data_IF_808425382515
#
_entry.id   IF_808425382515
#
_cell.length_a   1.000
_cell.length_b   1.000
_cell.length_c   1.000
_cell.angle_alpha   90.00
_cell.angle_beta   90.00
_cell.angle_gamma   90.00
#
_symmetry.space_group_name_H-M   'P 1'
#
loop_
_entity.id
_entity.type
_entity.pdbx_description
1 polymer ?
#
# COMPACT_ATOMS: atom_id res chain seq x y z
N UNK A 1 33.95 -26.47 53.68
CA UNK A 1 32.54 -26.10 53.31
C UNK A 1 33.15 -24.44 52.52
N UNK A 2 33.42 -24.37 51.53
CA UNK A 2 33.79 -23.18 51.46
C UNK A 2 32.67 -22.68 49.95
N UNK A 3 32.11 -21.96 50.12
CA UNK A 3 30.73 -21.29 49.42
C UNK A 3 31.01 -20.34 48.32
N UNK A 4 30.88 -20.91 47.46
CA UNK A 4 31.17 -19.97 45.87
C UNK A 4 29.97 -18.84 45.82
N UNK A 5 30.32 -17.36 45.81
CA UNK A 5 29.36 -16.74 45.42
C UNK A 5 29.94 -15.91 44.24
N UNK A 6 29.32 -16.44 42.86
CA UNK A 6 29.39 -15.81 41.81
C UNK A 6 29.08 -14.62 41.21
N UNK A 7 29.43 -13.67 41.03
CA UNK A 7 28.68 -12.48 40.56
C UNK A 7 27.78 -13.21 39.15
N UNK A 8 25.97 -11.75 39.47
CA UNK A 8 25.66 -12.09 38.35
C UNK A 8 26.33 -11.20 37.24
N UNK A 9 25.71 -11.76 36.21
CA UNK A 9 26.51 -10.95 34.52
C UNK A 9 25.74 -9.89 34.78
N UNK A 10 26.42 -8.54 34.34
CA UNK A 10 25.53 -7.15 33.59
C UNK A 10 25.88 -7.61 32.37
N UNK A 11 24.97 -8.09 31.56
CA UNK A 11 24.82 -8.42 30.16
C UNK A 11 23.05 -8.52 29.72
N UNK A 12 22.68 -8.35 30.71
CA UNK A 12 20.91 -8.06 30.08
C UNK A 12 20.04 -7.44 30.35
N UNK A 13 20.55 -5.71 30.54
CA UNK A 13 19.54 -4.52 30.78
C UNK A 13 19.86 -3.27 29.34
N UNK A 14 20.04 -4.03 28.12
CA UNK A 14 19.79 -2.96 27.29
C UNK A 14 19.18 -3.82 25.97
N UNK A 15 17.74 -3.65 25.75
CA UNK A 15 17.08 -3.83 24.66
C UNK A 15 15.65 -3.07 25.31
N UNK A 16 15.42 -2.03 25.75
CA UNK A 16 13.76 -1.76 26.21
C UNK A 16 13.95 -0.19 25.98
N UNK A 17 14.35 -0.05 24.84
CA UNK A 17 14.37 1.74 24.26
C UNK A 17 14.10 1.85 22.72
N UNK A 18 12.92 1.82 22.37
CA UNK A 18 12.70 2.65 20.65
C UNK A 18 11.76 2.13 20.06
N UNK A 19 10.13 2.52 21.04
CA UNK A 19 9.00 2.32 20.79
C UNK A 19 8.18 3.89 19.23
N UNK A 20 9.38 4.78 19.46
CA UNK A 20 8.88 5.99 19.46
C UNK A 20 9.81 6.82 17.99
N UNK A 21 9.88 5.80 17.07
CA UNK A 21 10.07 6.23 15.42
C UNK A 21 8.97 6.66 14.88
N UNK A 22 8.63 7.55 14.36
CA UNK A 22 7.39 8.29 13.98
C UNK A 22 7.76 7.90 12.71
N UNK A 23 7.28 6.85 12.20
CA UNK A 23 7.03 6.37 11.07
C UNK A 23 5.82 6.59 10.71
N UNK A 24 4.81 7.48 9.53
CA UNK A 24 3.47 7.50 9.36
C UNK A 24 3.05 6.40 8.92
N UNK A 25 2.95 4.65 9.55
CA UNK A 25 2.86 3.90 9.34
C UNK A 25 1.24 4.30 10.41
N UNK A 26 0.80 4.30 9.06
CA UNK A 26 -1.07 4.21 9.77
C UNK A 26 -1.65 2.47 9.61
N UNK A 27 -1.12 2.34 11.13
CA UNK A 27 -1.29 0.82 11.12
C UNK A 27 -2.61 0.92 11.28
N UNK A 28 -3.38 -0.14 10.28
CA UNK A 28 -5.00 -0.74 10.33
C UNK A 28 -5.31 -1.27 12.07
N UNK A 29 -4.42 -0.82 12.82
CA UNK A 29 -5.11 -0.98 14.24
C UNK A 29 -5.78 0.28 14.35
N UNK A 30 -5.89 0.91 13.87
CA UNK A 30 -7.30 1.55 14.58
C UNK A 30 -8.42 0.72 14.91
N UNK A 31 -8.78 0.69 16.29
CA UNK A 31 -9.54 -0.16 16.53
C UNK A 31 -11.22 0.46 16.14
N UNK A 32 -11.41 -0.29 15.32
CA UNK A 32 -12.93 -0.49 14.25
C UNK A 32 -13.77 -0.37 14.93
N UNK A 33 -13.66 -0.75 16.28
CA UNK A 33 -14.95 -0.35 17.13
C UNK A 33 -15.33 1.13 17.22
N UNK A 34 -14.08 1.91 17.52
CA UNK A 34 -14.36 3.34 17.92
C UNK A 34 -14.21 3.89 16.30
N UNK A 35 -14.26 3.52 15.40
CA UNK A 35 -14.20 4.31 14.06
C UNK A 35 -15.81 4.02 13.96
N UNK A 36 -16.43 3.12 14.28
CA UNK A 36 -18.08 2.83 13.95
C UNK A 36 -18.70 3.59 14.78
N UNK A 37 -18.22 4.14 15.72
CA UNK A 37 -18.66 5.52 16.82
C UNK A 37 -18.14 6.57 16.19
N UNK A 38 -17.80 7.45 14.83
CA UNK A 38 -17.64 8.48 14.35
C UNK A 38 -18.92 8.71 15.00
N UNK A 39 -18.87 10.14 15.30
CA UNK A 39 -19.76 10.80 15.48
C UNK A 39 -20.33 11.39 14.54
N UNK A 40 -21.63 11.57 14.14
CA UNK A 40 -21.93 12.44 12.89
C UNK A 40 -22.06 13.45 12.64
N UNK A 41 -21.47 14.46 12.96
CA UNK A 41 -21.36 15.65 13.51
C UNK A 41 -20.04 15.81 12.76
N UNK A 42 -18.89 14.78 12.95
CA UNK A 42 -17.61 14.99 11.86
C UNK A 42 -17.98 14.68 10.63
N UNK A 43 -18.70 13.75 10.33
CA UNK A 43 -19.63 13.39 8.63
C UNK A 43 -19.73 14.74 8.35
N UNK A 44 -21.25 15.69 8.93
CA UNK A 44 -21.39 16.93 8.54
C UNK A 44 -20.11 18.13 8.46
N UNK A 45 -19.09 17.93 9.22
CA UNK A 45 -17.96 18.83 8.50
C UNK A 45 -17.25 18.70 7.49
N UNK A 46 -17.43 17.38 7.24
CA UNK A 46 -16.19 17.17 6.03
C UNK A 46 -17.18 17.10 4.70
N UNK A 47 -18.41 16.98 4.93
CA UNK A 47 -19.44 17.51 3.98
C UNK A 47 -19.69 19.29 3.58
N UNK A 48 -19.44 19.48 4.57
CA UNK A 48 -19.06 21.33 4.48
C UNK A 48 -17.86 21.84 4.16
N UNK A 49 -17.00 21.37 4.31
CA UNK A 49 -15.49 21.39 3.44
C UNK A 49 -15.23 21.33 2.19
N UNK A 50 -16.19 20.34 1.89
CA UNK A 50 -15.78 19.71 0.12
C UNK A 50 -17.13 20.68 -0.14
N UNK A 51 -17.97 20.97 0.17
CA UNK A 51 -18.67 22.11 -0.53
C UNK A 51 -17.91 23.53 0.00
N UNK A 52 -17.15 23.48 0.22
CA UNK A 52 -16.73 25.14 0.44
C UNK A 52 -14.73 24.88 -1.06
N UNK A 53 -14.61 23.61 -0.74
CA UNK A 53 -13.68 23.04 -1.70
C UNK A 53 -14.14 23.27 -3.39
N UNK A 54 -15.81 23.27 -3.80
CA UNK A 54 -16.19 22.89 -4.87
C UNK A 54 -16.27 24.10 -5.23
N UNK A 55 -15.22 25.24 -6.37
CA UNK A 55 -15.48 26.34 -6.24
C UNK A 55 -17.03 26.55 -7.37
N UNK A 56 -17.46 25.49 -8.09
CA UNK A 56 -18.89 25.97 -8.93
C UNK A 56 -20.16 25.74 -7.99
N UNK A 57 -19.94 25.55 -6.58
CA UNK A 57 -21.22 25.32 -5.71
C UNK A 57 -21.51 26.93 -5.17
N UNK A 58 -20.31 27.87 -4.74
CA UNK A 58 -20.74 29.19 -4.59
C UNK A 58 -21.38 30.19 -5.55
N UNK A 59 -21.48 29.46 -6.82
CA UNK A 59 -21.85 30.77 -7.56
C UNK A 59 -23.06 30.23 -8.00
N UNK A 60 -24.27 29.60 -7.01
CA UNK A 60 -25.62 29.20 -7.24
C UNK A 60 -26.52 29.56 -5.88
N UNK A 61 -25.79 29.86 -5.30
CA UNK A 61 -26.61 30.30 -3.69
C UNK A 61 -27.18 32.14 -3.51
N UNK A 62 -26.93 32.73 -4.58
CA UNK A 62 -26.55 34.34 -4.50
C UNK A 62 -27.92 34.99 -5.34
N UNK A 63 -28.39 34.10 -6.14
CA UNK A 63 -29.69 34.74 -6.48
C UNK A 63 -31.00 34.08 -6.35
N UNK A 64 -31.69 34.96 -5.16
CA UNK A 64 -33.07 33.70 -5.21
C UNK A 64 -33.54 34.35 -4.10
N UNK A 65 -34.04 35.79 -3.62
CA UNK A 65 -35.30 36.16 -2.73
C UNK A 65 -35.61 37.14 -2.96
N UNK A 66 -36.55 37.30 -4.42
CA UNK A 66 -37.98 38.18 -5.04
C UNK A 66 -38.96 37.18 -5.62
N UNK A 67 -40.15 37.28 -5.06
CA UNK A 67 -40.60 35.89 -5.58
C UNK A 67 -41.49 35.80 -6.74
N UNK A 68 -42.03 34.63 -7.38
CA UNK A 68 -43.51 35.08 -7.68
C UNK A 68 -44.07 33.89 -7.69
N UNK A 69 -45.21 33.46 -6.90
CA UNK A 69 -45.94 32.49 -6.87
C UNK A 69 -46.76 32.65 -8.36
N UNK A 70 -47.00 31.55 -9.08
CA UNK A 70 -47.05 31.36 -10.44
C UNK A 70 -47.39 30.16 -10.89
N UNK A 71 -48.61 29.46 -10.64
CA UNK A 71 -49.21 27.95 -11.25
C UNK A 71 -48.56 27.66 -12.85
N UNK A 72 -48.15 26.21 -13.21
CA UNK A 72 -48.18 25.95 -14.42
C UNK A 72 -46.86 24.94 -14.45
N UNK A 73 -47.30 23.88 -15.07
CA UNK A 73 -46.37 23.00 -16.24
C UNK A 73 -45.59 21.82 -15.37
N UNK A 74 -45.55 21.15 -15.23
CA UNK A 74 -44.68 19.35 -15.32
C UNK A 74 -44.53 19.53 -16.87
N UNK A 75 -43.05 20.65 -17.41
CA UNK A 75 -42.53 19.89 -18.58
C UNK A 75 -41.32 20.49 -18.42
N UNK A 76 -40.39 18.80 -18.15
CA UNK A 76 -39.46 18.54 -18.06
C UNK A 76 -38.62 19.57 -18.98
N UNK A 77 -37.58 20.76 -19.33
CA UNK A 77 -37.63 21.91 -19.68
C UNK A 77 -36.02 20.54 -19.94
N UNK A 78 -36.08 20.13 -21.30
CA UNK A 78 -35.15 19.75 -22.06
C UNK A 78 -34.21 21.19 -22.49
N UNK A 79 -33.17 21.36 -21.68
CA UNK A 79 -32.45 22.69 -21.93
C UNK A 79 -31.60 22.67 -23.33
N UNK A 80 -32.20 22.97 -24.68
CA UNK A 80 -30.44 22.98 -25.74
C UNK A 80 -29.78 23.78 -25.09
N UNK A 81 -28.76 23.84 -25.34
CA UNK A 81 -27.55 24.96 -25.69
C UNK A 81 -26.99 25.65 -24.16
N UNK A 82 -26.37 24.80 -23.54
CA UNK A 82 -25.73 24.70 -22.39
C UNK A 82 -24.66 25.31 -23.57
N UNK A 83 -23.35 26.29 -23.72
CA UNK A 83 -22.53 26.28 -24.64
C UNK A 83 -21.10 25.42 -23.83
N UNK A 84 -20.87 24.44 -24.19
CA UNK A 84 -19.42 23.71 -23.55
C UNK A 84 -19.04 24.79 -22.29
N UNK A 85 -18.55 23.93 -21.01
CA UNK A 85 -18.11 24.45 -20.10
C UNK A 85 -16.77 24.95 -20.66
N UNK A 86 -15.82 26.32 -20.48
CA UNK A 86 -14.80 26.39 -21.05
C UNK A 86 -13.29 25.29 -20.33
N UNK A 87 -12.72 24.42 -21.68
CA UNK A 87 -12.02 23.54 -20.94
C UNK A 87 -10.73 24.62 -20.07
N UNK A 88 -11.57 24.34 -18.85
CA UNK A 88 -10.40 24.56 -18.05
C UNK A 88 -11.24 24.18 -16.37
N UNK A 89 -10.44 23.34 -15.67
CA UNK A 89 -10.75 23.28 -14.05
C UNK A 89 -11.78 21.89 -13.86
N UNK A 90 -11.74 20.93 -14.71
CA UNK A 90 -12.09 19.92 -14.36
C UNK A 90 -11.70 19.51 -12.57
N UNK A 91 -12.86 19.53 -11.46
CA UNK A 91 -12.15 19.48 -9.95
C UNK A 91 -10.99 18.55 -9.85
N UNK A 92 -9.95 18.60 -9.09
CA UNK A 92 -9.19 17.41 -8.34
C UNK A 92 -9.82 16.14 -8.02
N UNK A 93 -9.70 15.15 -8.35
CA UNK A 93 -10.87 14.34 -7.72
C UNK A 93 -10.11 14.45 -5.58
N UNK A 94 -11.51 14.95 -4.98
CA UNK A 94 -11.26 14.79 -3.62
C UNK A 94 -11.19 14.21 -2.73
N UNK A 95 -11.02 14.42 -1.64
CA UNK A 95 -11.14 12.98 -0.92
C UNK A 95 -12.18 12.22 -0.54
N UNK A 96 -13.17 12.85 -0.75
CA UNK A 96 -14.60 12.00 -0.97
C UNK A 96 -15.01 11.22 -2.38
N UNK A 97 -14.35 11.64 -3.16
CA UNK A 97 -13.80 10.75 -4.94
C UNK A 97 -13.57 9.29 -4.29
N UNK A 98 -12.31 9.40 -3.56
CA UNK A 98 -11.88 8.56 -2.83
C UNK A 98 -12.16 7.65 -2.35
N UNK A 99 -13.13 8.13 -1.14
CA UNK A 99 -14.20 6.82 -0.61
C UNK A 99 -14.94 6.61 -1.04
N UNK A 100 -15.54 7.30 -2.49
CA UNK A 100 -16.21 6.29 -3.25
C UNK A 100 -15.99 5.44 -4.57
N UNK A 101 -14.83 5.48 -4.22
CA UNK A 101 -13.79 5.24 -5.39
C UNK A 101 -13.95 3.47 -5.36
N UNK A 102 -13.72 2.42 -6.11
CA UNK A 102 -13.34 0.90 -6.02
C UNK A 102 -12.19 0.72 -5.06
N UNK A 103 -11.38 1.49 -5.08
CA UNK A 103 -9.92 1.48 -4.27
C UNK A 103 -10.04 1.31 -2.38
N UNK A 104 -11.08 2.40 -2.08
CA UNK A 104 -11.58 2.59 -0.65
C UNK A 104 -12.24 0.99 -0.15
N UNK A 105 -12.98 0.73 -1.27
CA UNK A 105 -14.35 -0.70 -1.18
C UNK A 105 -12.96 -1.54 -0.69
N UNK A 106 -12.06 -2.03 -1.71
CA UNK A 106 -11.16 -2.85 -1.64
C UNK A 106 -10.03 -2.96 -0.31
N UNK A 107 -9.84 -1.99 -0.34
CA UNK A 107 -8.71 -1.41 1.19
C UNK A 107 -9.81 -1.94 2.07
N UNK A 108 -10.76 -1.20 2.43
CA UNK A 108 -12.04 -1.92 3.71
C UNK A 108 -11.70 -3.28 3.79
N UNK A 109 -12.04 -4.28 2.17
CA UNK A 109 -12.06 -5.40 2.34
C UNK A 109 -10.64 -5.96 2.40
N UNK A 110 -9.61 -5.67 1.98
CA UNK A 110 -8.67 -6.06 2.48
C UNK A 110 -8.16 -5.44 4.04
N UNK A 111 -8.45 -5.08 4.64
CA UNK A 111 -8.57 -4.80 6.03
C UNK A 111 -9.46 -5.22 7.31
N UNK A 112 -10.18 -5.70 6.33
CA UNK A 112 -11.34 -7.07 7.25
C UNK A 112 -10.64 -8.20 6.73
N UNK A 113 -9.68 -8.63 5.80
CA UNK A 113 -9.44 -9.78 5.25
C UNK A 113 -7.89 -10.37 6.44
N UNK A 114 -7.16 -9.07 6.53
CA UNK A 114 -5.74 -8.87 7.54
C UNK A 114 -6.46 -9.08 8.93
N UNK A 115 -7.31 -8.54 9.03
CA UNK A 115 -8.06 -8.70 10.81
C UNK A 115 -8.43 -10.62 10.58
N UNK A 116 -8.98 -10.83 9.82
CA UNK A 116 -9.54 -12.41 10.09
C UNK A 116 -8.33 -13.25 9.80
N UNK A 117 -7.81 -13.18 9.05
CA UNK A 117 -6.11 -14.00 8.91
C UNK A 117 -5.62 -13.72 9.68
N UNK A 118 -5.51 -12.89 10.76
CA UNK A 118 -4.60 -12.65 11.94
C UNK A 118 -5.48 -13.21 13.23
N UNK A 119 -6.58 -13.28 13.42
CA UNK A 119 -7.72 -13.81 14.03
C UNK A 119 -7.69 -15.44 14.34
N UNK A 120 -7.93 -15.70 12.67
CA UNK A 120 -8.22 -17.49 12.59
C UNK A 120 -7.26 -17.84 12.57
N UNK A 121 -5.40 -17.48 12.07
CA UNK A 121 -4.82 -17.98 11.92
C UNK A 121 -4.24 -17.53 13.61
N UNK A 122 -4.60 -18.27 14.69
CA UNK A 122 -4.23 -17.74 15.39
C UNK A 122 -2.92 -18.44 15.78
N UNK A 123 -1.70 -17.54 16.14
CA UNK A 123 0.10 -17.85 16.29
C UNK A 123 -0.21 -19.56 17.34
N UNK A 124 0.47 -20.65 16.85
CA UNK A 124 0.80 -21.42 17.73
C UNK A 124 1.54 -20.61 18.91
N UNK A 125 0.91 -20.55 19.78
CA UNK A 125 1.70 -20.01 21.16
C UNK A 125 2.94 -20.78 21.57
N UNK A 126 2.72 -21.88 21.30
CA UNK A 126 3.72 -23.35 22.03
C UNK A 126 4.66 -24.04 20.65
N UNK A 127 6.18 -23.23 21.48
CA UNK A 127 7.12 -23.93 20.40
C UNK A 127 6.86 -25.32 20.40
N UNK A 128 6.98 -26.21 19.68
CA UNK A 128 6.86 -27.88 19.58
C UNK A 128 7.84 -28.46 20.31
N UNK A 129 8.94 -27.79 20.42
CA UNK A 129 9.28 -28.00 21.82
C UNK A 129 8.97 -28.69 23.25
N UNK A 130 8.19 -28.24 23.70
CA UNK A 130 7.07 -27.98 24.67
C UNK A 130 6.28 -29.27 24.42
N UNK A 131 5.60 -29.42 23.60
CA UNK A 131 4.56 -30.49 23.00
C UNK A 131 5.41 -31.81 23.26
N UNK A 132 6.31 -31.78 22.67
CA UNK A 132 7.25 -33.54 22.83
C UNK A 132 7.68 -33.93 24.03
N UNK A 133 7.90 -32.49 25.16
CA UNK A 133 8.03 -33.04 26.43
C UNK A 133 7.05 -33.52 27.49
N UNK A 134 5.43 -33.12 26.95
CA UNK A 134 4.49 -34.27 27.78
C UNK A 134 3.48 -34.26 27.64
N UNK A 135 4.08 -35.26 25.96
CA UNK A 135 3.00 -36.32 25.57
C UNK A 135 4.23 -37.28 25.81
N UNK A 136 4.39 -37.78 26.58
CA UNK A 136 5.51 -39.24 27.24
C UNK A 136 3.89 -40.00 28.43
N UNK A 137 3.28 -39.08 28.94
CA UNK A 137 2.15 -39.64 30.05
C UNK A 137 0.99 -38.78 29.31
N UNK A 138 -0.54 -39.97 29.03
CA UNK A 138 -1.93 -39.77 29.29
C UNK A 138 -2.53 -40.64 28.01
N UNK A 139 -2.33 -42.09 28.08
CA UNK A 139 -3.22 -42.66 26.95
C UNK A 139 -4.77 -42.55 27.21
N UNK A 140 -5.21 -41.60 26.74
CA UNK A 140 -6.54 -41.77 26.22
C UNK A 140 -6.88 -41.65 24.82
N UNK A 141 -7.55 -42.80 24.74
CA UNK A 141 -8.01 -43.55 22.86
C UNK A 141 -9.26 -42.25 22.35
N UNK A 142 -8.77 -42.17 21.29
CA UNK A 142 -9.75 -42.44 20.25
C UNK A 142 -11.24 -41.85 20.59
N UNK A 143 -11.43 -40.58 19.58
CA UNK A 143 -12.24 -40.09 18.52
C UNK A 143 -12.16 -38.93 18.00
N UNK A 144 -11.08 -38.68 17.61
CA UNK A 144 -10.70 -36.90 16.53
C UNK A 144 -9.56 -37.68 15.96
N UNK A 145 -9.77 -39.07 15.33
CA UNK A 145 -8.52 -39.12 14.48
C UNK A 145 -9.15 -38.97 12.98
N UNK A 146 -10.32 -39.18 12.98
CA UNK A 146 -10.81 -39.04 11.06
C UNK A 146 -10.67 -37.45 11.04
N UNK A 147 -11.30 -36.84 11.45
CA UNK A 147 -10.60 -35.11 11.42
C UNK A 147 -9.06 -34.69 11.63
N UNK A 148 -8.70 -35.63 12.51
CA UNK A 148 -7.05 -35.75 12.22
C UNK A 148 -6.21 -36.22 11.71
N UNK A 149 -6.53 -37.44 10.50
CA UNK A 149 -6.35 -38.25 9.39
C UNK A 149 -6.28 -37.28 8.16
N UNK A 150 -7.68 -36.65 7.88
CA UNK A 150 -8.12 -35.79 7.22
C UNK A 150 -6.93 -34.79 6.91
N UNK A 151 -6.86 -33.64 8.34
CA UNK A 151 -6.05 -32.55 8.22
C UNK A 151 -4.61 -33.38 8.09
N UNK A 152 -4.18 -34.41 8.30
CA UNK A 152 -2.96 -35.31 8.08
C UNK A 152 -2.75 -34.98 6.46
N UNK A 153 -3.93 -35.77 6.17
CA UNK A 153 -3.82 -36.31 4.56
C UNK A 153 -4.01 -34.91 3.60
N UNK A 154 -4.72 -33.95 4.03
CA UNK A 154 -4.83 -32.38 3.11
C UNK A 154 -3.51 -31.32 3.74
N UNK A 155 -2.86 -31.44 4.79
CA UNK A 155 -1.62 -31.25 5.68
C UNK A 155 -0.46 -31.96 5.43
N UNK A 156 0.47 -32.80 4.58
CA UNK A 156 1.71 -33.50 4.46
C UNK A 156 2.21 -32.01 3.91
N UNK A 157 1.67 -30.86 3.58
CA UNK A 157 2.41 -29.61 3.37
C UNK A 157 3.05 -29.88 4.61
N UNK A 158 4.41 -29.88 4.29
CA UNK A 158 5.23 -29.22 5.80
C UNK A 158 5.69 -27.95 5.47
N UNK A 159 5.06 -26.66 6.27
CA UNK A 159 4.59 -25.19 5.75
C UNK A 159 6.24 -24.57 6.81
N UNK A 160 6.97 -25.88 7.20
CA UNK A 160 8.42 -25.61 7.01
C UNK A 160 9.45 -25.38 5.87
N UNK A 161 9.04 -25.93 5.15
CA UNK A 161 9.47 -26.31 3.68
C UNK A 161 9.68 -25.17 2.64
N UNK A 162 10.82 -24.36 2.68
CA UNK A 162 10.47 -23.22 1.25
C UNK A 162 10.06 -24.00 0.27
N UNK A 163 9.48 -25.16 -0.60
CA UNK A 163 8.81 -25.44 -1.50
C UNK A 163 7.35 -24.87 -1.03
N UNK A 164 6.64 -25.18 0.01
CA UNK A 164 5.16 -24.80 0.30
C UNK A 164 5.40 -23.13 0.15
N UNK A 165 6.08 -22.44 0.64
CA UNK A 165 6.31 -20.86 0.46
C UNK A 165 6.57 -20.50 -0.89
N UNK A 166 7.63 -21.02 -1.51
CA UNK A 166 7.52 -20.79 -2.95
C UNK A 166 6.62 -20.65 -3.76
N UNK A 167 5.56 -21.53 -3.58
CA UNK A 167 4.35 -22.07 -4.47
C UNK A 167 3.37 -21.30 -3.52
N UNK A 168 2.80 -20.47 -2.23
CA UNK A 168 2.01 -19.88 -2.56
C UNK A 168 1.89 -18.38 -2.47
N UNK A 169 3.42 -17.87 -2.94
CA UNK A 169 4.29 -16.43 -3.40
C UNK A 169 4.07 -16.72 -4.71
N UNK A 170 4.49 -17.50 -5.33
CA UNK A 170 4.79 -17.65 -6.49
C UNK A 170 3.79 -16.63 -7.54
N UNK A 171 2.32 -17.15 -7.49
CA UNK A 171 1.23 -16.31 -8.00
C UNK A 171 1.12 -15.15 -7.94
N UNK A 172 1.47 -14.55 -6.63
CA UNK A 172 1.67 -13.28 -6.19
C UNK A 172 3.18 -12.32 -6.51
N UNK A 173 3.89 -12.95 -6.70
CA UNK A 173 5.54 -12.63 -7.01
C UNK A 173 5.32 -12.40 -8.74
N UNK A 174 4.57 -12.77 -9.37
CA UNK A 174 4.34 -12.86 -10.60
C UNK A 174 3.55 -11.35 -11.08
N UNK A 175 2.15 -11.88 -10.34
CA UNK A 175 1.72 -10.59 -10.48
C UNK A 175 2.70 -9.30 -9.96
N UNK A 176 3.30 -9.36 -8.82
CA UNK A 176 3.90 -7.74 -8.76
C UNK A 176 5.10 -7.59 -9.51
N UNK A 177 5.64 -8.67 -10.40
CA UNK A 177 6.76 -8.22 -10.92
C UNK A 177 6.12 -8.37 -12.72
N UNK A 178 5.33 -8.61 -13.14
CA UNK A 178 4.38 -7.96 -14.11
C UNK A 178 3.75 -6.15 -13.76
N UNK A 179 3.32 -6.08 -12.80
CA UNK A 179 3.30 -4.81 -12.20
C UNK A 179 4.22 -3.93 -12.05
N UNK A 180 5.24 -4.52 -11.65
CA UNK A 180 6.63 -3.74 -11.52
C UNK A 180 7.39 -3.69 -12.63
N UNK A 181 7.39 -4.13 -14.02
CA UNK A 181 7.85 -4.20 -15.26
C UNK A 181 7.72 -3.15 -16.47
N UNK A 182 5.70 -3.14 -16.03
CA UNK A 182 4.88 -2.24 -16.61
C UNK A 182 5.16 -0.61 -16.16
N UNK A 183 5.01 -0.59 -14.34
CA UNK A 183 5.50 0.55 -14.67
C UNK A 183 6.83 1.17 -14.92
N UNK A 184 8.05 -0.14 -15.17
CA UNK A 184 9.34 0.02 -15.10
C UNK A 184 9.16 0.53 -16.82
N UNK A 185 8.38 -0.05 -17.56
CA UNK A 185 8.40 0.62 -19.32
C UNK A 185 7.46 1.59 -19.43
N UNK A 186 6.80 2.15 -18.36
CA UNK A 186 6.23 3.63 -18.27
C UNK A 186 7.30 4.58 -18.25
N UNK A 187 7.49 3.87 -17.22
CA UNK A 187 9.53 5.03 -16.91
C UNK A 187 9.80 5.31 -17.44
N UNK A 188 10.48 4.24 -18.39
CA UNK A 188 11.31 4.52 -19.85
C UNK A 188 10.82 5.37 -21.02
N UNK A 189 9.36 5.07 -21.31
CA UNK A 189 8.38 6.21 -21.99
C UNK A 189 8.34 7.40 -21.65
N UNK A 190 8.32 7.72 -20.19
CA UNK A 190 8.02 9.09 -19.95
C UNK A 190 9.07 10.22 -19.41
N UNK A 191 10.48 9.03 -19.70
CA UNK A 191 11.77 9.59 -19.87
C UNK A 191 11.89 9.80 -21.03
N UNK A 192 11.89 9.30 -22.04
CA UNK A 192 12.41 9.31 -23.59
C UNK A 192 13.33 8.60 -23.58
N UNK A 193 14.13 8.19 -22.79
CA UNK A 193 15.05 6.89 -22.65
C UNK A 193 14.53 5.80 -23.65
N UNK A 194 13.23 5.61 -23.90
CA UNK A 194 12.90 4.46 -24.60
C UNK A 194 13.83 3.91 -25.91
N UNK A 195 14.51 3.06 -26.05
CA UNK A 195 15.43 2.64 -27.04
C UNK A 195 14.51 2.42 -28.28
N UNK A 196 15.14 3.65 -29.29
CA UNK A 196 14.77 3.04 -30.45
C UNK A 196 15.04 2.46 -31.50
N UNK A 197 16.50 1.61 -30.73
CA UNK A 197 16.87 0.32 -31.77
C UNK A 197 15.84 -0.94 -32.23
N UNK A 198 15.90 -1.20 -32.62
CA UNK A 198 15.21 -2.29 -33.96
C UNK A 198 15.12 -3.07 -33.18
N UNK A 199 14.70 -3.50 -31.72
CA UNK A 199 14.21 -5.01 -31.51
C UNK A 199 12.36 -5.01 -31.25
N UNK A 200 12.29 -5.37 -32.28
CA UNK A 200 10.59 -5.55 -32.81
C UNK A 200 9.95 -6.33 -31.42
N UNK A 201 10.54 -6.87 -30.91
CA UNK A 201 10.09 -7.59 -28.72
C UNK A 201 9.48 -6.14 -28.47
N UNK A 202 10.57 -5.41 -28.34
CA UNK A 202 10.82 -4.58 -26.69
C UNK A 202 9.89 -3.19 -27.33
N UNK A 203 9.66 -3.29 -29.09
CA UNK A 203 8.59 -2.00 -29.57
C UNK A 203 6.98 -2.82 -29.47
N UNK A 204 7.17 -4.04 -29.41
CA UNK A 204 5.56 -4.73 -29.18
C UNK A 204 5.09 -4.37 -27.81
N UNK A 205 6.37 -4.37 -26.58
CA UNK A 205 5.77 -4.38 -25.52
C UNK A 205 5.78 -3.22 -25.18
N UNK A 206 6.52 -2.09 -25.61
CA UNK A 206 6.52 -0.61 -25.62
C UNK A 206 5.00 -0.32 -25.75
N UNK A 207 4.51 -0.75 -27.01
CA UNK A 207 3.00 -0.43 -27.64
C UNK A 207 2.02 -0.84 -26.73
N UNK A 208 2.28 -2.38 -26.42
CA UNK A 208 1.41 -2.60 -25.44
C UNK A 208 1.46 -1.91 -24.43
N UNK A 209 2.10 -1.16 -23.71
CA UNK A 209 2.20 -0.57 -22.68
C UNK A 209 1.46 0.73 -22.67
N UNK A 210 1.73 1.40 -23.59
CA UNK A 210 1.34 2.50 -24.38
C UNK A 210 -0.11 2.69 -24.56
N UNK A 211 -0.80 1.27 -25.05
CA UNK A 211 -2.04 1.79 -25.32
C UNK A 211 -3.14 1.66 -24.14
N UNK A 212 -2.07 0.99 -23.10
CA UNK A 212 -2.87 1.02 -21.37
C UNK A 212 -2.85 1.60 -20.87
N UNK A 213 -4.75 2.09 -20.43
CA UNK A 213 -5.20 3.32 -19.62
C UNK A 213 -4.30 3.11 -18.40
N UNK A 214 -4.15 4.23 -17.69
CA UNK A 214 -3.53 4.74 -16.20
C UNK A 214 -4.67 4.04 -15.39
N UNK A 215 -5.62 4.53 -15.38
CA UNK A 215 -6.60 3.56 -14.36
C UNK A 215 -6.63 1.91 -14.33
N UNK A 216 -6.42 1.22 -15.51
CA UNK A 216 -6.08 -0.31 -15.77
C UNK A 216 -4.88 -0.52 -14.65
N UNK A 217 -3.96 0.04 -15.11
CA UNK A 217 -2.24 -0.01 -14.91
C UNK A 217 -2.80 0.28 -13.27
N UNK A 218 -3.12 1.23 -13.08
CA UNK A 218 -3.40 1.46 -10.99
C UNK A 218 -4.09 0.39 -10.64
N UNK A 219 -5.36 0.18 -11.07
CA UNK A 219 -5.93 -0.52 -10.63
C UNK A 219 -5.58 -2.28 -10.28
N UNK A 220 -4.88 -2.67 -11.50
CA UNK A 220 -4.29 -3.97 -11.75
C UNK A 220 -2.86 -3.77 -10.53
N UNK A 221 -2.09 -3.00 -10.47
CA UNK A 221 -0.62 -2.95 -9.60
C UNK A 221 -1.37 -2.76 -7.81
N UNK A 222 -2.69 -1.91 -7.65
CA UNK A 222 -3.33 -2.32 -6.24
C UNK A 222 -3.64 -3.42 -6.08
N UNK A 223 -4.38 -4.13 -7.39
CA UNK A 223 -4.75 -5.60 -6.75
C UNK A 223 -3.59 -6.66 -6.83
N UNK A 224 -2.54 -6.47 -7.22
CA UNK A 224 -1.06 -6.78 -7.02
C UNK A 224 -0.59 -7.16 -5.96
N UNK A 225 -0.54 -5.32 -5.36
CA UNK A 225 -0.28 -5.77 -3.90
C UNK A 225 -0.79 -5.83 -3.20
N UNK A 226 -2.72 -5.88 -3.21
CA UNK A 226 -2.82 -6.53 -1.82
C UNK A 226 -3.15 -7.94 -1.59
N UNK A 227 -2.67 -8.59 -3.25
CA UNK A 227 -2.72 -9.88 -3.10
C UNK A 227 -1.40 -10.24 -2.68
N UNK A 228 -0.10 -9.51 -2.89
CA UNK A 228 1.13 -10.14 -1.99
C UNK A 228 1.13 -9.49 -0.94
N UNK A 229 0.18 -8.62 -0.19
CA UNK A 229 -0.21 -8.17 1.18
C UNK A 229 -0.91 -9.83 1.89
N UNK A 230 -1.68 -9.70 1.33
CA UNK A 230 -2.37 -11.16 1.61
C UNK A 230 -1.98 -12.58 1.84
N UNK A 231 -1.38 -12.72 0.95
CA UNK A 231 -0.34 -14.08 0.63
C UNK A 231 1.06 -14.04 1.86
N UNK A 232 1.40 -12.99 2.17
CA UNK A 232 2.21 -12.11 2.79
C UNK A 232 1.98 -12.40 4.65
N UNK A 233 0.70 -12.37 4.44
CA UNK A 233 0.31 -12.32 6.06
C UNK A 233 0.06 -13.70 6.20
N UNK A 234 -1.19 -14.14 5.12
CA UNK A 234 -0.82 -15.52 5.40
C UNK A 234 0.31 -17.06 5.90
N UNK A 235 1.29 -16.20 5.03
CA UNK A 235 2.74 -17.04 5.35
C UNK A 235 3.18 -16.95 6.67
N UNK A 236 3.15 -16.02 6.84
CA UNK A 236 3.99 -15.58 8.36
C UNK A 236 2.32 -15.86 9.33
N UNK A 237 1.57 -15.55 8.83
CA UNK A 237 0.54 -16.27 10.27
C UNK A 237 0.65 -18.09 10.48
N UNK A 238 0.89 -18.61 8.89
CA UNK A 238 1.49 -19.56 9.64
C UNK A 238 2.12 -20.43 10.09
N UNK A 239 3.37 -19.65 9.89
CA UNK A 239 4.67 -19.55 10.40
C UNK A 239 4.75 -19.62 12.23
N UNK A 240 3.78 -19.20 12.70
CA UNK A 240 3.64 -18.70 13.56
C UNK A 240 4.26 -17.98 14.14
N UNK A 241 5.13 -17.76 13.88
CA UNK A 241 6.16 -16.48 14.34
C UNK A 241 5.48 -15.22 14.33
N UNK A 242 5.17 -15.38 15.77
CA UNK A 242 4.37 -14.15 16.47
C UNK A 242 4.88 -12.68 17.12
N UNK A 243 5.83 -12.40 16.14
CA UNK A 243 6.19 -11.06 15.66
C UNK A 243 4.84 -10.11 15.42
N UNK A 244 5.20 -8.58 16.34
CA UNK A 244 4.39 -7.93 15.66
C UNK A 244 3.90 -7.44 14.20
N UNK A 245 2.96 -7.92 13.40
CA UNK A 245 3.09 -8.22 12.08
C UNK A 245 2.15 -6.84 11.51
N UNK A 246 3.15 -5.94 11.91
CA UNK A 246 2.98 -4.09 10.69
C UNK A 246 3.74 -4.42 10.05
N UNK A 247 2.76 -4.34 8.38
CA UNK A 247 3.76 -4.09 7.66
C UNK A 247 4.20 -2.70 7.31
N UNK A 248 5.67 -2.87 6.96
CA UNK A 248 6.06 -1.66 6.47
C UNK A 248 5.37 -0.55 5.83
N UNK A 249 4.68 -1.48 4.63
CA UNK A 249 4.03 -0.78 3.53
C UNK A 249 2.44 0.11 4.04
N UNK A 250 2.66 1.38 3.57
CA UNK A 250 1.64 2.07 3.96
C UNK A 250 0.62 2.13 2.85
N UNK A 251 -0.36 1.14 3.04
CA UNK A 251 -1.17 0.53 1.70
C UNK A 251 -2.08 1.43 1.54
N UNK A 252 -2.69 2.21 2.80
CA UNK A 252 -3.98 3.23 2.71
C UNK A 252 -3.02 4.79 1.75
N UNK A 253 -1.92 5.27 2.39
CA UNK A 253 -1.56 6.12 1.42
C UNK A 253 -1.08 6.10 -0.06
N UNK A 254 -0.57 4.21 -0.35
CA UNK A 254 -0.10 3.56 -1.67
C UNK A 254 -1.78 3.89 -2.54
N UNK A 255 -2.74 3.30 -1.74
CA UNK A 255 -3.88 3.02 -2.69
C UNK A 255 -4.47 4.53 -3.21
N UNK A 256 -4.13 5.44 -2.23
CA UNK A 256 -4.93 7.18 -2.25
C UNK A 256 -4.15 7.05 -3.95
N UNK A 257 -2.95 7.27 -3.33
CA UNK A 257 -1.90 7.43 -4.48
C UNK A 257 -1.75 7.39 -5.90
N UNK A 258 -2.32 5.77 -5.66
CA UNK A 258 -2.75 5.51 -7.57
C UNK A 258 -4.18 5.86 -7.73
N UNK A 259 -5.07 5.98 -6.72
CA UNK A 259 -6.30 6.61 -7.21
C UNK A 259 -6.55 7.94 -8.00
N UNK A 260 -5.42 8.86 -7.02
CA UNK A 260 -5.32 10.36 -7.62
C UNK A 260 -4.74 10.05 -9.25
N UNK A 261 -3.45 9.57 -9.54
CA UNK A 261 -2.90 9.22 -10.48
C UNK A 261 -3.59 8.12 -11.32
N UNK A 262 -4.74 7.74 -11.04
CA UNK A 262 -5.70 7.02 -12.27
C UNK A 262 -6.46 8.11 -12.78
N UNK A 263 -6.35 9.19 -12.20
CA UNK A 263 -7.42 10.38 -12.88
C UNK A 263 -6.41 11.04 -14.57
N UNK A 264 -6.85 11.24 -15.21
CA UNK A 264 -6.51 11.70 -16.77
C UNK A 264 -5.85 13.17 -15.95
N UNK A 265 -6.59 13.74 -15.25
CA UNK A 265 -6.71 15.33 -15.01
C UNK A 265 -5.32 15.96 -14.59
N UNK A 266 -4.57 14.57 -14.05
CA UNK A 266 -3.43 14.71 -12.91
C UNK A 266 -1.95 14.57 -14.17
N UNK A 267 -2.33 13.89 -15.24
CA UNK A 267 -1.20 13.75 -16.37
C UNK A 267 -1.02 15.24 -17.16
N UNK A 268 0.77 15.40 -16.83
CA UNK A 268 1.27 16.65 -17.72
C UNK A 268 1.92 16.37 -19.19
N UNK A 269 1.32 15.00 -19.91
CA UNK A 269 1.97 15.02 -21.17
C UNK A 269 0.54 14.32 -21.85
N UNK A 270 -0.43 14.97 -22.78
CA UNK A 270 -0.99 14.50 -23.39
C UNK A 270 -0.88 14.51 -25.07
N UNK A 271 -0.35 13.54 -25.58
CA UNK A 271 0.14 13.04 -26.94
C UNK A 271 -0.96 13.04 -27.79
N UNK A 272 -1.41 13.47 -28.47
CA UNK A 272 -2.43 13.41 -29.59
C UNK A 272 -2.73 11.51 -30.03
N UNK A 273 -3.70 11.37 -29.30
CA UNK A 273 -4.53 9.72 -29.85
C UNK A 273 -3.58 8.70 -28.71
N UNK A 274 -3.29 9.22 -27.81
CA UNK A 274 -1.99 8.09 -26.80
C UNK A 274 -2.99 8.45 -25.29
N UNK A 275 -3.01 7.58 -24.11
CA UNK A 275 -3.67 7.67 -23.01
C UNK A 275 -2.26 8.71 -22.12
N UNK A 276 -2.85 9.66 -21.62
CA UNK A 276 -2.32 10.62 -21.18
C UNK A 276 -1.67 9.83 -20.17
N UNK A 277 -0.23 10.89 -19.50
CA UNK A 277 0.96 10.07 -19.05
C UNK A 277 1.33 10.95 -17.63
N UNK A 278 1.03 10.40 -16.87
CA UNK A 278 1.77 11.19 -15.07
C UNK A 278 3.55 11.61 -15.44
N UNK A 279 4.01 12.41 -14.91
CA UNK A 279 5.16 12.91 -14.80
C UNK A 279 6.15 11.76 -14.49
N UNK A 280 7.52 11.87 -15.06
CA UNK A 280 8.62 10.76 -14.85
C UNK A 280 8.79 10.69 -12.86
N UNK A 281 8.65 12.10 -12.22
CA UNK A 281 8.92 11.62 -11.07
C UNK A 281 7.73 11.32 -10.64
N UNK A 282 6.57 11.18 -10.98
CA UNK A 282 5.35 10.67 -9.95
C UNK A 282 5.78 9.13 -10.30
N UNK A 283 5.77 9.03 -11.60
CA UNK A 283 6.04 7.13 -11.75
C UNK A 283 7.07 6.78 -10.80
N UNK A 284 8.60 7.22 -10.44
CA UNK A 284 9.27 7.40 -9.50
C UNK A 284 8.60 6.83 -8.41
N UNK A 285 8.19 7.79 -7.68
CA UNK A 285 7.31 7.86 -6.28
C UNK A 285 6.41 6.52 -6.18
N UNK A 286 5.88 5.90 -7.41
CA UNK A 286 4.94 4.87 -7.50
C UNK A 286 5.85 4.11 -7.22
N UNK A 287 7.13 3.47 -8.18
CA UNK A 287 7.68 2.43 -8.28
C UNK A 287 8.50 2.28 -7.40
N UNK A 288 8.80 3.27 -6.50
CA UNK A 288 9.91 3.12 -5.80
C UNK A 288 9.29 1.99 -4.26
N UNK A 289 8.05 2.08 -3.46
CA UNK A 289 7.03 1.44 -2.96
C UNK A 289 6.92 0.15 -3.31
N UNK A 290 6.81 -0.09 -4.70
CA UNK A 290 6.45 -1.12 -5.75
C UNK A 290 7.60 -2.10 -5.19
N UNK A 291 8.38 -1.35 -5.71
CA UNK A 291 10.29 -2.29 -5.87
C UNK A 291 10.56 -2.55 -4.62
N UNK A 292 10.62 -1.67 -3.45
CA UNK A 292 10.43 -2.02 -1.88
C UNK A 292 9.46 -3.56 -1.53
N UNK A 293 8.06 -3.32 -1.82
CA UNK A 293 7.39 -4.44 -1.29
C UNK A 293 8.03 -5.56 -2.03
N UNK A 294 8.29 -5.67 -3.66
CA UNK A 294 8.63 -6.94 -4.44
C UNK A 294 10.13 -7.52 -4.12
N UNK A 295 11.27 -6.94 -3.57
CA UNK A 295 12.24 -7.19 -2.55
C UNK A 295 12.06 -7.79 -1.71
N UNK A 296 11.13 -7.24 -0.98
CA UNK A 296 10.77 -7.71 0.54
C UNK A 296 9.89 -9.53 0.55
N UNK A 297 8.91 -8.71 -1.07
CA UNK A 297 8.30 -10.65 -0.72
C UNK A 297 9.12 -11.76 -1.71
N UNK A 298 10.33 -10.92 -2.61
CA UNK A 298 11.65 -11.87 -2.73
C UNK A 298 12.17 -12.87 -1.81
N UNK A 299 12.74 -11.87 -1.10
CA UNK A 299 13.59 -12.33 0.22
C UNK A 299 12.64 -13.16 1.32
N UNK A 300 11.33 -12.96 1.07
CA UNK A 300 9.90 -13.74 1.76
C UNK A 300 10.54 -15.51 1.42
N UNK A 301 11.08 -15.24 0.17
CA UNK A 301 10.94 -17.02 -0.11
C UNK A 301 11.64 -17.55 0.25
N UNK A 302 12.74 -17.21 0.95
CA UNK A 302 13.63 -17.75 2.02
C UNK A 302 13.51 -17.63 3.59
N UNK A 303 13.32 -18.28 3.74
CA UNK A 303 13.29 -17.91 5.67
C UNK A 303 14.51 -17.23 6.28
N UNK A 304 15.84 -17.43 5.77
CA UNK A 304 16.80 -17.39 6.18
C UNK A 304 17.19 -16.31 5.86
N UNK A 305 16.15 -15.86 4.48
CA UNK A 305 16.45 -13.84 4.24
C UNK A 305 15.72 -12.95 4.52
N UNK A 306 14.71 -13.92 4.76
CA UNK A 306 13.33 -13.01 5.35
C UNK A 306 13.68 -12.16 7.22
N UNK A 307 14.71 -12.85 6.93
CA UNK A 307 15.23 -11.56 8.57
C UNK A 307 15.92 -9.95 7.92
N UNK A 308 16.51 -10.72 6.75
CA UNK A 308 17.33 -9.53 6.03
C UNK A 308 16.58 -8.36 5.43
N UNK A 309 15.42 -8.17 6.19
CA UNK A 309 15.15 -6.51 6.06
C UNK A 309 15.52 -5.28 5.53
N UNK A 310 16.30 -5.26 6.24
CA UNK A 310 16.78 -3.94 6.39
C UNK A 310 17.34 -3.63 4.78
N UNK A 311 17.69 -4.35 4.26
CA UNK A 311 19.29 -4.48 3.05
C UNK A 311 18.20 -4.09 2.16
N UNK A 312 16.57 -4.45 1.92
CA UNK A 312 15.61 -4.19 0.38
C UNK A 312 15.80 -2.35 0.73
N UNK A 313 14.95 -2.35 2.44
CA UNK A 313 14.61 -1.08 2.77
C UNK A 313 15.60 -0.23 2.67
N UNK A 314 16.98 0.11 3.05
CA UNK A 314 18.20 0.99 2.65
C UNK A 314 18.42 1.20 2.04
N UNK A 315 18.20 0.03 0.80
CA UNK A 315 18.48 0.43 -0.61
C UNK A 315 17.26 1.42 -1.12
N UNK A 316 15.99 0.97 -1.04
CA UNK A 316 14.73 1.82 -1.58
C UNK A 316 15.03 3.19 -0.64
N UNK A 317 14.96 3.50 0.44
CA UNK A 317 15.29 4.56 0.63
C UNK A 317 16.35 5.37 0.68
N UNK A 318 17.61 5.30 0.74
CA UNK A 318 18.49 6.03 0.15
C UNK A 318 18.42 6.07 -1.90
N UNK A 319 17.67 5.30 -2.21
CA UNK A 319 17.30 5.56 -3.99
C UNK A 319 16.22 6.66 -4.02
N UNK A 320 15.28 6.59 -2.93
CA UNK A 320 14.18 8.02 -2.83
C UNK A 320 14.97 9.28 -2.83
N UNK A 321 16.12 8.74 -1.55
CA UNK A 321 16.45 10.13 -0.84
C UNK A 321 17.25 10.84 -2.00
N UNK A 322 18.07 10.39 -2.53
CA UNK A 322 18.94 10.46 -3.55
C UNK A 322 18.13 11.26 -4.80
N UNK A 323 16.63 10.54 -5.17
CA UNK A 323 15.79 11.06 -5.96
C UNK A 323 15.14 12.22 -5.40
N UNK A 324 14.58 12.38 -4.21
CA UNK A 324 14.34 13.73 -3.85
C UNK A 324 14.88 14.90 -4.14
N UNK A 325 16.52 14.84 -3.30
CA UNK A 325 17.30 15.95 -3.61
C UNK A 325 17.80 16.19 -4.61
N UNK A 326 17.53 15.56 -5.70
CA UNK A 326 17.99 15.48 -6.88
C UNK A 326 16.77 16.44 -7.95
N UNK A 327 15.31 15.80 -7.30
CA UNK A 327 14.53 16.59 -7.42
C UNK A 327 14.32 18.35 -7.34
N UNK A 328 14.50 18.20 -5.91
CA UNK A 328 14.49 19.28 -5.34
C UNK A 328 15.94 20.30 -5.51
N UNK A 329 16.92 19.92 -6.38
CA UNK A 329 17.36 20.89 -7.24
C UNK A 329 17.53 21.11 -8.42
N UNK A 330 17.14 20.13 -9.11
CA UNK A 330 16.70 20.14 -10.67
C UNK A 330 15.50 20.79 -10.82
N UNK A 331 14.20 20.32 -10.17
CA UNK A 331 12.81 20.95 -10.57
C UNK A 331 11.70 21.00 -9.78
N UNK A 332 11.77 21.90 -8.61
CA UNK A 332 11.19 22.27 -7.19
C UNK A 332 9.86 22.12 -7.17
N UNK A 333 9.22 22.47 -8.56
CA UNK A 333 7.78 22.81 -9.06
C UNK A 333 6.65 21.15 -9.19
N UNK A 334 7.60 19.61 -9.15
CA UNK A 334 6.79 19.36 -9.50
C UNK A 334 6.57 18.06 -9.00
N UNK A 335 6.85 18.13 -7.88
CA UNK A 335 7.25 16.69 -6.52
C UNK A 335 5.68 16.62 -5.94
N UNK A 336 5.55 15.06 -5.91
CA UNK A 336 4.37 14.51 -5.06
C UNK A 336 4.36 15.08 -3.41
N UNK A 337 3.19 16.06 -3.32
CA UNK A 337 3.38 16.34 -1.82
C UNK A 337 3.11 15.23 -0.63
N UNK A 338 2.66 14.60 -1.24
CA UNK A 338 2.52 12.85 -0.48
C UNK A 338 3.77 12.37 0.04
N UNK A 339 4.43 12.71 -0.92
CA UNK A 339 6.21 12.00 -0.20
C UNK A 339 7.22 12.85 0.19
N UNK A 340 6.77 14.21 0.12
CA UNK A 340 7.81 15.46 0.32
C UNK A 340 7.82 15.43 1.98
N UNK A 341 7.09 15.28 2.54
CA UNK A 341 7.03 15.65 3.99
C UNK A 341 7.85 14.05 4.70
N UNK A 342 7.49 12.86 4.06
CA UNK A 342 8.20 11.82 4.63
C UNK A 342 9.75 11.98 4.16
N UNK A 343 10.03 12.13 3.38
CA UNK A 343 11.73 12.91 2.36
C UNK A 343 12.38 13.56 3.51
N UNK A 344 11.23 14.59 3.89
CA UNK A 344 12.12 15.43 4.73
C UNK A 344 12.42 15.24 5.83
N UNK A 345 11.46 14.62 6.37
CA UNK A 345 11.31 14.17 8.23
C UNK A 345 12.84 12.66 8.04
N UNK A 346 12.59 12.06 6.93
CA UNK A 346 13.83 10.95 6.62
C UNK A 346 15.03 11.84 6.70
N UNK A 347 15.44 12.95 5.66
CA UNK A 347 16.25 13.92 5.90
C UNK A 347 16.93 14.55 6.91
N UNK A 348 15.85 15.12 7.73
CA UNK A 348 16.61 15.33 8.93
C UNK A 348 16.47 14.46 9.87
N UNK A 349 15.89 13.64 9.98
CA UNK A 349 16.38 12.51 10.69
C UNK A 349 17.87 11.74 10.74
N UNK A 350 18.33 11.67 9.26
CA UNK A 350 19.42 11.33 8.65
C UNK A 350 20.64 12.87 9.35
N UNK A 351 20.39 14.09 9.15
CA UNK A 351 21.13 15.03 9.26
C UNK A 351 21.49 15.21 11.04
N UNK A 352 20.20 15.12 11.55
CA UNK A 352 20.47 14.70 13.61
C UNK A 352 21.39 13.29 13.99
N UNK A 353 21.21 12.41 13.08
CA UNK A 353 22.09 11.38 13.81
C UNK A 353 23.22 11.54 13.26
N UNK A 354 24.02 12.11 12.22
CA UNK A 354 25.35 12.78 11.50
C UNK A 354 25.54 13.26 12.74
N UNK A 355 24.89 14.31 13.35
CA UNK A 355 25.50 15.52 13.83
C UNK A 355 25.27 14.92 15.49
N UNK A 356 24.74 14.15 15.66
CA UNK A 356 25.35 13.46 17.25
C UNK A 356 26.21 12.25 17.28
N UNK A 357 26.12 11.86 16.03
CA UNK A 357 27.98 11.17 16.30
C UNK A 357 29.31 12.02 15.69
N UNK A 358 29.23 13.32 15.41
CA UNK A 358 30.07 13.92 14.98
C UNK A 358 30.69 15.23 16.49
#
# INVERSE_FOLDING_TARGET
>A
MSVSTTPPSAASVINSTEDAALSFNISFSVNLGSLMQLPSRILARLRKLDALLDPDAGGRMGAGATGNVGNGSLMRRIRPDRPPPPPGLTPMPGPWAFFASGYAIALFAMALLLNRIQHIVAPSRQPLAYRLRFDGAHGYRSRLSFTRSIYAFLFPIDLSSTFARTLFRVPTLYLLSKALALWFIILLQTSGFFPSFQWDWLQSIGTWAARKEMEDVCWSTFGAVCSALCVGALTRGLEGVGGNNTSPFNLFGYAFLLHLYSSPITHSEKQEGLPSRPDMHVVVTILMPLLQLWMVHLLGVKQSWSNQRLIPTTICSVLTLIHFHSVLWLSPASYPLLNYMSCIFESLLILVTLLAFA
#
